data_IF_899469966799
#
_entry.id   IF_899469966799
#
_cell.length_a   1.000
_cell.length_b   1.000
_cell.length_c   1.000
_cell.angle_alpha   90.00
_cell.angle_beta   90.00
_cell.angle_gamma   90.00
#
_symmetry.space_group_name_H-M   'P 1'
#
loop_
_entity.id
_entity.type
_entity.pdbx_description
1 polymer ?
#
# COMPACT_ATOMS: atom_id res chain seq x y z
N UNK A 1 -45.90 -10.58 -39.32
CA UNK A 1 -45.19 -11.35 -38.15
C UNK A 1 -45.11 -10.82 -36.81
N UNK A 2 -45.39 -11.55 -35.82
CA UNK A 2 -45.55 -10.58 -34.54
C UNK A 2 -44.20 -11.17 -33.96
N UNK A 3 -43.29 -11.68 -34.89
CA UNK A 3 -41.16 -12.28 -34.90
C UNK A 3 -40.62 -12.01 -35.87
N UNK A 4 -40.15 -11.57 -35.94
CA UNK A 4 -38.77 -10.85 -36.88
C UNK A 4 -37.18 -11.38 -36.17
N UNK A 5 -37.29 -12.61 -37.13
CA UNK A 5 -36.12 -13.50 -36.46
C UNK A 5 -34.54 -12.86 -37.59
N UNK A 6 -33.70 -12.50 -37.06
CA UNK A 6 -32.52 -11.80 -37.40
C UNK A 6 -31.41 -13.72 -37.77
N UNK A 7 -31.47 -14.36 -37.56
CA UNK A 7 -30.68 -15.42 -38.14
C UNK A 7 -32.10 -17.07 -38.47
N UNK A 8 -32.42 -17.18 -39.49
CA UNK A 8 -33.09 -17.76 -40.65
C UNK A 8 -32.69 -18.99 -41.07
N UNK A 9 -32.97 -20.13 -40.72
CA UNK A 9 -32.62 -21.53 -41.75
C UNK A 9 -33.07 -21.65 -42.90
N UNK A 10 -32.41 -21.58 -43.79
CA UNK A 10 -33.14 -21.32 -45.05
C UNK A 10 -33.97 -23.26 -45.27
N UNK A 11 -32.35 -23.76 -44.75
CA UNK A 11 -32.93 -25.31 -45.08
C UNK A 11 -34.27 -26.08 -43.91
N UNK A 12 -34.24 -25.32 -43.55
CA UNK A 12 -35.56 -25.37 -42.44
C UNK A 12 -37.31 -25.80 -43.50
N UNK A 13 -38.08 -26.78 -43.33
CA UNK A 13 -39.22 -26.49 -44.02
C UNK A 13 -40.19 -24.96 -43.50
N UNK A 14 -39.81 -24.22 -42.59
CA UNK A 14 -40.59 -22.77 -42.72
C UNK A 14 -39.05 -21.77 -43.22
N UNK A 15 -38.45 -21.28 -44.14
CA UNK A 15 -37.29 -20.64 -44.24
C UNK A 15 -37.43 -19.46 -43.48
N UNK A 16 -38.31 -18.85 -42.56
CA UNK A 16 -38.22 -18.03 -41.73
C UNK A 16 -38.23 -18.24 -40.18
N UNK A 17 -38.18 -19.28 -40.07
CA UNK A 17 -37.89 -19.97 -38.45
C UNK A 17 -36.62 -19.88 -38.22
N UNK A 18 -36.21 -19.86 -36.79
CA UNK A 18 -35.21 -20.06 -36.39
C UNK A 18 -34.11 -21.04 -36.60
N UNK A 19 -32.90 -21.85 -36.14
CA UNK A 19 -32.16 -22.28 -36.07
C UNK A 19 -32.58 -22.87 -34.68
N UNK A 20 -32.58 -24.62 -34.69
CA UNK A 20 -32.94 -25.20 -33.88
C UNK A 20 -31.69 -25.34 -32.39
N UNK A 21 -31.63 -24.94 -31.29
CA UNK A 21 -30.58 -25.10 -30.73
C UNK A 21 -29.78 -26.27 -30.88
N UNK A 22 -29.73 -27.50 -30.96
CA UNK A 22 -29.34 -28.49 -31.72
C UNK A 22 -28.08 -28.29 -32.88
N UNK A 23 -28.90 -27.95 -33.81
CA UNK A 23 -28.24 -27.32 -34.91
C UNK A 23 -27.47 -26.51 -34.75
N UNK A 24 -27.48 -25.15 -33.79
CA UNK A 24 -26.77 -24.31 -33.34
C UNK A 24 -25.22 -24.92 -32.54
N UNK A 25 -25.62 -25.88 -31.55
CA UNK A 25 -24.42 -26.76 -30.78
C UNK A 25 -23.52 -27.25 -31.72
N UNK A 26 -24.21 -28.00 -32.63
CA UNK A 26 -23.26 -28.63 -33.82
C UNK A 26 -22.32 -28.04 -34.28
N UNK A 27 -22.92 -26.88 -34.99
CA UNK A 27 -21.90 -25.92 -35.60
C UNK A 27 -20.86 -25.13 -35.03
N UNK A 28 -21.19 -25.35 -33.60
CA UNK A 28 -20.76 -24.42 -32.48
C UNK A 28 -19.02 -25.73 -32.27
N UNK A 29 -19.32 -26.86 -32.00
CA UNK A 29 -18.42 -27.71 -32.00
C UNK A 29 -17.60 -27.86 -33.23
N UNK A 30 -18.12 -27.67 -34.55
CA UNK A 30 -17.59 -27.62 -35.68
C UNK A 30 -16.03 -26.79 -36.01
N UNK A 31 -16.72 -25.82 -35.75
CA UNK A 31 -15.97 -24.35 -35.35
C UNK A 31 -14.54 -24.82 -33.55
N UNK A 32 -14.98 -25.56 -33.49
CA UNK A 32 -13.94 -25.77 -32.05
C UNK A 32 -13.05 -26.40 -32.82
N UNK A 33 -14.01 -27.35 -33.55
CA UNK A 33 -12.53 -28.55 -34.01
C UNK A 33 -11.86 -27.98 -34.87
N UNK A 34 -12.13 -26.97 -35.73
CA UNK A 34 -11.67 -25.75 -37.33
C UNK A 34 -10.75 -25.13 -36.36
N UNK A 35 -11.02 -24.39 -35.27
CA UNK A 35 -10.24 -23.70 -33.70
C UNK A 35 -8.84 -24.82 -33.85
N UNK A 36 -9.08 -25.81 -33.22
CA UNK A 36 -8.03 -26.84 -32.51
C UNK A 36 -7.33 -27.10 -33.79
N UNK A 37 -7.83 -27.41 -35.07
CA UNK A 37 -6.86 -27.79 -36.28
C UNK A 37 -6.28 -26.95 -36.05
N UNK A 38 -5.92 -25.29 -36.42
CA UNK A 38 -5.48 -24.22 -36.93
C UNK A 38 -4.66 -23.69 -35.42
N UNK A 39 -4.81 -24.21 -34.32
CA UNK A 39 -3.92 -23.87 -32.99
C UNK A 39 -2.91 -25.09 -33.37
N UNK A 40 -3.07 -26.25 -33.58
CA UNK A 40 -2.13 -27.01 -33.90
C UNK A 40 -1.12 -26.78 -35.41
N UNK A 41 -1.74 -26.34 -36.15
CA UNK A 41 -0.66 -26.12 -37.41
C UNK A 41 0.18 -24.78 -36.96
N UNK A 42 -0.47 -23.63 -35.96
CA UNK A 42 0.28 -22.91 -35.53
C UNK A 42 1.64 -23.18 -34.36
N UNK A 43 1.69 -24.98 -34.09
CA UNK A 43 2.71 -25.10 -33.40
C UNK A 43 2.23 -25.26 -32.22
N UNK A 44 1.26 -24.67 -31.62
CA UNK A 44 0.19 -25.06 -29.89
C UNK A 44 -0.55 -26.25 -30.18
N UNK A 45 0.49 -27.48 -29.26
CA UNK A 45 -0.53 -28.40 -28.63
C UNK A 45 -1.70 -28.23 -27.82
N UNK A 46 -2.65 -27.64 -28.07
CA UNK A 46 -4.15 -27.50 -27.51
C UNK A 46 -4.99 -28.57 -27.88
N UNK A 47 -5.56 -29.47 -26.86
CA UNK A 47 -6.93 -30.10 -27.00
C UNK A 47 -7.99 -29.88 -26.65
N UNK A 48 -8.84 -29.27 -27.61
CA UNK A 48 -10.15 -28.73 -27.53
C UNK A 48 -11.41 -29.38 -27.58
N UNK A 49 -11.31 -30.45 -28.56
CA UNK A 49 -12.26 -31.68 -28.20
C UNK A 49 -12.05 -32.97 -27.78
N UNK A 50 -13.11 -33.20 -26.74
CA UNK A 50 -12.80 -33.89 -25.90
C UNK A 50 -13.57 -35.36 -26.33
N UNK A 51 -14.19 -35.23 -26.77
CA UNK A 51 -14.91 -36.39 -27.29
C UNK A 51 -15.15 -36.26 -29.52
N UNK A 52 -15.22 -37.39 -29.52
CA UNK A 52 -15.92 -37.72 -31.18
C UNK A 52 -16.06 -38.71 -31.17
N UNK A 53 -17.35 -38.79 -32.18
CA UNK A 53 -18.06 -40.18 -32.80
C UNK A 53 -16.89 -41.05 -33.03
N UNK A 54 -16.64 -42.01 -32.92
CA UNK A 54 -15.78 -43.32 -33.52
C UNK A 54 -16.39 -43.38 -35.28
N UNK A 55 -17.88 -43.68 -35.32
CA UNK A 55 -18.07 -44.13 -36.29
C UNK A 55 -18.80 -42.52 -37.56
N UNK A 56 -19.05 -41.61 -37.39
CA UNK A 56 -19.09 -40.84 -37.88
C UNK A 56 -17.92 -39.68 -37.65
N UNK A 57 -16.77 -39.53 -37.25
CA UNK A 57 -16.05 -39.16 -37.21
C UNK A 57 -16.58 -37.18 -36.82
N UNK A 58 -18.09 -37.18 -36.22
CA UNK A 58 -18.38 -35.59 -35.56
C UNK A 58 -17.53 -35.38 -34.37
N UNK A 59 -17.49 -34.42 -34.32
CA UNK A 59 -17.36 -34.08 -32.74
C UNK A 59 -18.89 -33.87 -31.85
N UNK A 60 -18.50 -34.72 -30.56
CA UNK A 60 -19.75 -34.82 -29.52
C UNK A 60 -19.44 -33.78 -28.32
N UNK A 61 -18.33 -33.58 -28.07
CA UNK A 61 -17.99 -32.42 -26.27
C UNK A 61 -16.51 -32.11 -27.15
N UNK A 62 -16.76 -30.53 -26.45
CA UNK A 62 -15.23 -29.66 -26.07
C UNK A 62 -15.33 -29.17 -24.92
N UNK A 63 -14.59 -28.85 -24.61
CA UNK A 63 -13.74 -28.35 -23.58
C UNK A 63 -15.35 -26.85 -23.44
N UNK A 64 -15.24 -25.90 -24.34
CA UNK A 64 -15.95 -24.95 -24.29
C UNK A 64 -16.98 -24.78 -24.37
N UNK A 65 -17.96 -24.68 -24.00
CA UNK A 65 -19.99 -24.07 -24.46
C UNK A 65 -20.06 -22.80 -24.96
N UNK A 66 -20.87 -22.63 -25.78
CA UNK A 66 -21.93 -21.43 -26.16
C UNK A 66 -21.94 -20.29 -24.84
N UNK A 67 -22.78 -21.47 -23.66
CA UNK A 67 -23.00 -21.35 -22.50
C UNK A 67 -22.16 -20.58 -21.56
N UNK A 68 -20.94 -21.40 -21.76
CA UNK A 68 -19.51 -20.68 -20.82
C UNK A 68 -19.16 -19.53 -21.48
N UNK A 69 -19.21 -19.78 -22.48
CA UNK A 69 -18.68 -18.28 -23.28
C UNK A 69 -18.96 -17.09 -23.01
N UNK A 70 -20.53 -17.08 -23.04
CA UNK A 70 -20.96 -15.99 -22.70
C UNK A 70 -20.85 -15.31 -21.15
N UNK A 71 -21.00 -17.07 -20.04
CA UNK A 71 -20.82 -16.25 -18.81
C UNK A 71 -19.35 -15.56 -18.83
N UNK A 72 -18.13 -16.28 -19.21
CA UNK A 72 -17.03 -15.37 -19.07
C UNK A 72 -17.09 -14.21 -20.09
N UNK A 73 -17.62 -14.15 -20.85
CA UNK A 73 -17.75 -12.45 -21.18
C UNK A 73 -18.03 -11.49 -20.83
N UNK A 74 -19.56 -12.21 -20.44
CA UNK A 74 -20.18 -10.67 -19.13
C UNK A 74 -19.54 -10.71 -17.90
N UNK A 75 -18.69 -11.97 -17.19
CA UNK A 75 -17.80 -11.54 -16.73
C UNK A 75 -16.59 -10.45 -16.62
N UNK A 76 -16.12 -10.54 -17.49
CA UNK A 76 -14.96 -9.78 -18.36
C UNK A 76 -15.61 -8.59 -18.40
N UNK A 77 -16.73 -8.16 -19.35
CA UNK A 77 -17.48 -6.73 -19.10
C UNK A 77 -17.47 -6.53 -18.07
N UNK A 78 -18.03 -6.96 -16.75
CA UNK A 78 -18.23 -6.14 -15.84
C UNK A 78 -17.24 -5.98 -14.92
N UNK A 79 -16.12 -6.93 -14.93
CA UNK A 79 -14.49 -6.57 -14.18
C UNK A 79 -14.07 -5.34 -14.93
N UNK A 80 -13.97 -4.98 -16.39
CA UNK A 80 -13.57 -3.72 -16.92
C UNK A 80 -14.22 -2.82 -16.70
N UNK A 81 -15.93 -2.44 -15.85
CA UNK A 81 -16.46 -1.74 -15.12
C UNK A 81 -17.43 -1.27 -16.10
N UNK A 82 -18.13 -2.68 -16.94
CA UNK A 82 -19.46 -2.21 -17.71
C UNK A 82 -20.07 -2.14 -16.41
N UNK A 83 -21.04 -0.95 -17.09
CA UNK A 83 -21.87 -1.07 -15.86
C UNK A 83 -23.51 -1.77 -15.59
N UNK A 84 -23.81 -2.57 -14.34
CA UNK A 84 -24.66 -4.26 -14.26
C UNK A 84 -25.81 -3.83 -15.03
N UNK A 85 -26.55 -2.26 -15.28
CA UNK A 85 -27.69 -1.96 -15.93
C UNK A 85 -27.83 -1.91 -17.75
N UNK A 86 -26.50 -2.23 -18.14
CA UNK A 86 -25.85 -1.88 -19.31
C UNK A 86 -25.64 -3.70 -20.07
N UNK A 87 -24.62 -4.35 -18.82
CA UNK A 87 -24.79 -6.08 -19.08
C UNK A 87 -25.87 -6.37 -19.04
N UNK A 88 -26.91 -5.99 -17.89
CA UNK A 88 -28.33 -7.07 -18.07
C UNK A 88 -29.48 -6.55 -18.99
N UNK A 89 -29.68 -5.15 -19.36
CA UNK A 89 -30.41 -4.69 -20.72
C UNK A 89 -29.98 -5.14 -21.68
N UNK A 90 -28.53 -4.41 -22.37
CA UNK A 90 -28.27 -4.43 -23.72
C UNK A 90 -27.63 -5.63 -23.99
N UNK A 91 -26.44 -5.80 -23.13
CA UNK A 91 -25.87 -7.21 -23.38
C UNK A 91 -26.55 -8.79 -23.46
N UNK A 92 -26.77 -8.87 -22.41
CA UNK A 92 -27.39 -10.36 -21.71
C UNK A 92 -28.90 -9.90 -22.39
N UNK A 93 -29.64 -9.08 -22.22
CA UNK A 93 -31.64 -9.28 -22.55
C UNK A 93 -31.99 -9.88 -21.56
N UNK A 94 -31.35 -9.78 -19.81
CA UNK A 94 -31.93 -10.73 -18.74
C UNK A 94 -33.52 -9.94 -18.41
N UNK A 95 -34.26 -10.63 -18.50
CA UNK A 95 -35.53 -10.21 -17.82
C UNK A 95 -35.52 -9.29 -16.28
N UNK A 96 -34.68 -9.53 -15.90
CA UNK A 96 -34.38 -9.14 -14.13
C UNK A 96 -32.75 -8.90 -13.94
N UNK A 97 -32.15 -7.72 -13.10
CA UNK A 97 -30.74 -7.26 -13.06
C UNK A 97 -30.74 -8.51 -12.19
N UNK A 98 -31.50 -9.12 -11.17
CA UNK A 98 -31.24 -10.45 -10.39
C UNK A 98 -30.08 -11.75 -10.78
N UNK A 99 -30.56 -11.37 -12.66
CA UNK A 99 -29.65 -12.71 -13.40
C UNK A 99 -28.90 -12.26 -13.44
N UNK A 100 -28.60 -10.90 -13.43
CA UNK A 100 -26.99 -10.28 -13.64
C UNK A 100 -26.09 -10.63 -12.85
N UNK A 101 -26.47 -10.53 -11.67
CA UNK A 101 -25.66 -10.03 -10.15
C UNK A 101 -24.78 -10.93 -9.86
N UNK A 102 -25.14 -12.67 -10.21
CA UNK A 102 -24.19 -13.71 -10.38
C UNK A 102 -22.68 -13.32 -10.86
N UNK A 103 -22.56 -12.49 -12.09
CA UNK A 103 -21.59 -11.97 -12.70
C UNK A 103 -20.76 -10.97 -11.58
N UNK A 104 -21.45 -10.86 -10.95
CA UNK A 104 -20.60 -9.13 -9.88
C UNK A 104 -20.36 -10.07 -8.56
N UNK A 105 -20.03 -11.15 -8.52
CA UNK A 105 -19.59 -12.01 -7.37
C UNK A 105 -18.13 -11.63 -7.12
N UNK A 106 -17.76 -10.30 -6.55
CA UNK A 106 -16.24 -10.26 -6.30
C UNK A 106 -15.93 -10.34 -5.39
N UNK A 107 -14.63 -11.19 -5.37
CA UNK A 107 -13.65 -11.78 -4.14
C UNK A 107 -13.54 -10.45 -2.86
N UNK A 108 -12.96 -10.93 -1.61
CA UNK A 108 -13.01 -9.83 -1.02
C UNK A 108 -11.56 -9.13 -1.03
N UNK A 109 -10.73 -9.66 -1.79
CA UNK A 109 -9.35 -9.10 -2.76
C UNK A 109 -10.17 -8.15 -3.46
N UNK A 110 -11.20 -7.95 -4.47
CA UNK A 110 -11.45 -7.60 -5.71
C UNK A 110 -12.20 -6.22 -5.23
N UNK A 111 -12.94 -6.40 -3.57
CA UNK A 111 -14.00 -5.92 -3.16
C UNK A 111 -12.91 -4.35 -2.49
N UNK A 112 -11.49 -5.00 -1.84
CA UNK A 112 -10.85 -4.10 -1.11
C UNK A 112 -9.66 -3.25 -2.26
N UNK A 113 -9.62 -3.94 -3.75
CA UNK A 113 -9.11 -3.26 -4.65
C UNK A 113 -10.00 -2.27 -4.84
N UNK A 114 -10.96 -2.20 -5.28
CA UNK A 114 -12.12 -1.19 -6.12
C UNK A 114 -12.14 -0.09 -4.59
N UNK A 115 -11.88 -0.39 -3.64
CA UNK A 115 -12.35 0.76 -2.73
C UNK A 115 -11.22 1.50 -2.21
N UNK A 116 -10.03 0.48 -2.15
CA UNK A 116 -8.88 1.28 -2.47
C UNK A 116 -8.54 2.32 -3.06
N UNK A 117 -9.06 2.09 -4.61
CA UNK A 117 -9.21 2.77 -5.67
C UNK A 117 -9.61 3.59 -5.45
N UNK A 118 -11.32 3.97 -5.21
CA UNK A 118 -11.77 4.70 -5.17
C UNK A 118 -11.22 5.67 -3.77
N UNK A 119 -10.46 5.32 -2.56
CA UNK A 119 -10.55 6.27 -1.68
C UNK A 119 -8.71 7.28 -2.50
N UNK A 120 -8.29 6.47 -3.14
CA UNK A 120 -7.40 7.01 -3.72
C UNK A 120 -7.37 8.21 -4.87
N UNK A 121 -8.85 8.39 -5.50
CA UNK A 121 -9.32 8.41 -6.84
C UNK A 121 -9.87 10.23 -5.80
N UNK A 122 -10.60 9.89 -4.74
CA UNK A 122 -11.30 10.92 -3.76
C UNK A 122 -10.04 11.80 -3.43
N UNK A 123 -8.82 11.20 -2.64
CA UNK A 123 -8.42 11.71 -1.99
C UNK A 123 -7.36 13.08 -3.65
N UNK A 124 -7.03 12.28 -4.25
CA UNK A 124 -6.50 13.29 -5.92
C UNK A 124 -7.38 14.39 -6.12
N UNK A 125 -8.86 13.99 -6.17
CA UNK A 125 -9.98 14.93 -6.67
C UNK A 125 -9.64 16.03 -5.35
N UNK A 126 -9.21 16.02 -4.31
CA UNK A 126 -9.96 16.47 -2.76
C UNK A 126 -8.70 17.85 -2.97
N UNK A 127 -7.42 16.89 -3.66
CA UNK A 127 -6.31 17.86 -3.98
C UNK A 127 -6.23 18.82 -4.75
N UNK A 128 -6.90 17.96 -6.02
CA UNK A 128 -7.11 18.94 -7.22
C UNK A 128 -8.03 19.95 -6.89
N UNK A 129 -9.25 19.99 -5.93
CA UNK A 129 -9.90 21.18 -5.54
C UNK A 129 -9.54 21.99 -4.70
N UNK A 130 -9.04 21.53 -3.50
CA UNK A 130 -8.10 22.33 -3.36
C UNK A 130 -7.14 23.36 -3.80
N UNK A 131 -6.06 22.94 -4.89
CA UNK A 131 -5.56 23.62 -5.96
C UNK A 131 -6.48 24.49 -6.35
N UNK A 132 -7.49 24.37 -7.04
CA UNK A 132 -8.32 25.13 -8.04
C UNK A 132 -8.95 26.26 -6.90
N UNK A 133 -9.15 26.07 -6.03
CA UNK A 133 -9.81 26.94 -4.78
C UNK A 133 -9.20 27.86 -4.42
N UNK A 134 -7.51 27.52 -3.98
CA UNK A 134 -6.22 28.11 -3.86
C UNK A 134 -6.15 29.43 -5.18
N UNK A 135 -6.39 29.25 -6.08
CA UNK A 135 -6.03 30.51 -7.17
C UNK A 135 -7.47 31.78 -6.81
N UNK A 136 -8.29 31.32 -6.10
CA UNK A 136 -9.64 32.73 -6.51
C UNK A 136 -9.50 32.76 -4.69
N UNK A 137 -8.71 32.16 -3.45
CA UNK A 137 -8.94 32.12 -2.11
C UNK A 137 -7.91 33.53 -1.42
N UNK A 138 -9.05 33.97 -0.26
CA UNK A 138 -8.15 35.00 -0.08
C UNK A 138 -7.10 34.69 1.11
N UNK A 139 -6.29 35.31 1.44
CA UNK A 139 -4.87 34.43 2.46
C UNK A 139 -6.09 34.23 4.07
N UNK A 140 -7.25 35.50 4.79
CA UNK A 140 -7.45 34.66 5.49
C UNK A 140 -8.33 33.40 5.54
N UNK A 141 -8.89 32.97 4.28
CA UNK A 141 -9.78 31.63 4.20
C UNK A 141 -8.36 30.76 3.98
N UNK A 142 -7.35 30.72 3.23
CA UNK A 142 -6.56 30.12 3.37
C UNK A 142 -5.84 29.72 4.30
N UNK A 143 -5.57 31.13 5.30
CA UNK A 143 -4.84 30.55 6.42
C UNK A 143 -5.87 29.43 7.61
N UNK A 144 -7.75 29.58 7.01
CA UNK A 144 -8.14 28.60 8.11
C UNK A 144 -8.01 27.08 7.73
N UNK A 145 -7.50 27.05 6.37
CA UNK A 145 -7.86 25.58 6.09
C UNK A 145 -6.52 24.81 5.63
N UNK A 146 -5.27 25.51 5.87
CA UNK A 146 -4.30 25.18 5.28
C UNK A 146 -3.18 25.50 7.08
N UNK A 147 -2.49 24.38 7.01
CA UNK A 147 -1.30 24.33 7.78
C UNK A 147 0.06 24.84 7.52
N UNK A 148 0.87 25.70 7.83
CA UNK A 148 2.26 25.82 7.92
C UNK A 148 2.87 26.46 8.97
N UNK A 149 4.40 26.01 9.43
CA UNK A 149 5.28 26.45 9.75
C UNK A 149 5.36 27.58 10.27
N UNK A 150 5.09 28.69 9.04
CA UNK A 150 4.87 30.22 8.92
C UNK A 150 4.13 30.53 8.24
N UNK A 151 3.01 31.40 8.61
CA UNK A 151 2.33 32.13 7.88
C UNK A 151 2.73 32.28 6.48
N UNK A 152 3.72 33.24 6.43
CA UNK A 152 4.40 33.78 5.19
C UNK A 152 4.32 32.90 4.27
N UNK A 153 4.49 31.16 4.06
CA UNK A 153 4.55 30.53 3.35
C UNK A 153 2.46 30.45 2.84
N UNK A 154 2.02 30.62 3.86
CA UNK A 154 0.53 30.95 2.62
C UNK A 154 0.88 31.95 1.91
N UNK A 155 1.14 32.91 2.53
CA UNK A 155 1.34 34.14 1.24
C UNK A 155 2.00 33.78 -0.22
N UNK A 156 2.91 33.03 -0.21
CA UNK A 156 3.93 32.87 -0.70
C UNK A 156 3.10 31.45 -1.78
N UNK A 157 2.20 30.90 -0.88
CA UNK A 157 1.62 29.53 -2.10
C UNK A 157 0.58 29.96 -2.68
N UNK A 158 -0.35 31.17 -1.92
CA UNK A 158 -1.00 31.90 -3.27
C UNK A 158 -0.33 32.66 -4.34
N UNK A 159 0.42 33.22 -4.00
CA UNK A 159 1.23 33.83 -5.01
C UNK A 159 2.04 32.78 -6.44
N UNK A 160 2.28 31.58 -6.06
CA UNK A 160 2.53 30.92 -6.67
C UNK A 160 2.21 29.38 -7.04
N UNK A 161 0.36 29.29 -6.53
CA UNK A 161 -0.39 28.14 -6.71
C UNK A 161 0.37 27.13 -7.83
N UNK A 162 0.39 27.38 -9.28
CA UNK A 162 0.49 26.43 -10.51
C UNK A 162 2.02 26.09 -9.85
N UNK A 163 2.58 26.84 -10.07
CA UNK A 163 4.68 26.04 -9.58
C UNK A 163 4.38 25.28 -8.08
N UNK A 164 3.32 25.78 -7.10
CA UNK A 164 3.85 24.98 -5.52
C UNK A 164 3.20 23.46 -6.06
N UNK A 165 1.82 23.08 -6.93
CA UNK A 165 1.59 21.98 -7.00
C UNK A 165 2.28 20.94 -8.08
N UNK A 166 3.13 21.29 -9.17
CA UNK A 166 4.40 20.68 -9.70
C UNK A 166 5.18 20.16 -9.09
N UNK A 167 5.44 20.80 -7.46
CA UNK A 167 6.41 19.75 -6.83
C UNK A 167 5.64 19.15 -5.76
N UNK A 168 4.32 18.99 -5.60
CA UNK A 168 3.71 18.20 -4.12
C UNK A 168 4.49 17.30 -3.73
N UNK A 169 4.87 17.74 -2.49
CA UNK A 169 5.51 16.22 -1.92
C UNK A 169 4.35 15.57 -1.79
N UNK A 170 4.79 14.19 -0.92
CA UNK A 170 3.92 13.26 -1.19
C UNK A 170 2.79 13.45 0.51
N UNK A 171 3.52 14.67 1.63
CA UNK A 171 2.55 15.04 2.70
C UNK A 171 2.28 16.24 2.48
N UNK A 172 2.31 16.91 1.72
CA UNK A 172 2.14 18.34 1.36
C UNK A 172 2.90 19.51 0.25
N UNK A 173 2.60 20.87 0.18
CA UNK A 173 2.92 21.87 -1.03
C UNK A 173 4.20 23.04 -0.68
N UNK A 174 4.95 22.69 -1.68
CA UNK A 174 6.44 23.44 -1.55
C UNK A 174 6.24 24.88 -2.24
N UNK A 175 5.64 26.11 -1.91
CA UNK A 175 5.89 26.96 -2.96
C UNK A 175 6.98 27.19 -3.68
N UNK A 176 7.95 26.58 -3.72
CA UNK A 176 8.99 26.72 -4.61
C UNK A 176 9.94 25.52 -5.08
N UNK A 177 8.83 24.47 -5.30
CA UNK A 177 9.51 23.68 -5.71
C UNK A 177 10.98 22.75 -5.55
N UNK A 178 11.20 22.61 -4.12
CA UNK A 178 11.99 22.30 -3.85
C UNK A 178 13.88 23.17 -3.94
N UNK A 179 13.51 24.28 -4.62
CA UNK A 179 14.65 25.25 -5.10
C UNK A 179 14.81 25.78 -3.97
N UNK A 180 14.29 26.16 -2.70
CA UNK A 180 15.02 26.98 -1.98
C UNK A 180 14.95 26.64 -0.17
N UNK A 181 15.44 24.87 -0.28
CA UNK A 181 15.41 24.46 0.85
C UNK A 181 17.06 24.78 1.44
N UNK A 182 17.86 25.51 0.77
CA UNK A 182 18.86 26.11 1.35
C UNK A 182 18.76 27.16 2.28
N UNK A 183 16.93 28.17 2.68
CA UNK A 183 16.99 29.41 3.42
C UNK A 183 16.10 28.73 4.24
N UNK A 184 15.71 27.33 4.08
CA UNK A 184 14.10 26.63 4.57
C UNK A 184 14.25 26.48 6.29
N UNK A 185 15.93 26.72 6.74
CA UNK A 185 15.53 26.38 8.41
C UNK A 185 15.39 27.81 9.17
N UNK A 186 16.04 27.75 10.16
CA UNK A 186 15.87 28.23 11.45
C UNK A 186 16.40 30.14 10.58
N UNK A 187 15.77 31.04 11.16
CA UNK A 187 16.35 32.47 11.52
C UNK A 187 18.20 32.81 12.25
N UNK A 188 18.91 32.55 11.46
CA UNK A 188 20.09 32.87 11.95
C UNK A 188 20.38 34.23 12.14
N UNK A 189 20.04 35.41 11.08
CA UNK A 189 19.76 36.97 11.36
C UNK A 189 18.39 37.44 11.66
N UNK A 190 18.37 38.36 12.47
CA UNK A 190 17.28 39.00 12.54
C UNK A 190 16.81 40.11 11.77
N UNK A 191 15.81 40.40 11.45
CA UNK A 191 15.63 41.80 10.47
C UNK A 191 16.23 42.53 10.95
N UNK A 192 16.55 43.98 9.92
CA UNK A 192 16.65 45.26 10.79
C UNK A 192 16.09 45.87 9.70
N UNK A 193 15.86 47.31 10.02
CA UNK A 193 15.11 48.44 9.63
C UNK A 193 15.69 48.10 7.89
N UNK A 194 16.90 48.11 7.81
CA UNK A 194 17.88 47.93 6.73
C UNK A 194 18.36 46.43 5.56
N UNK A 195 18.18 45.51 6.42
CA UNK A 195 18.28 44.06 5.95
C UNK A 195 16.95 42.92 6.52
N UNK A 196 16.85 42.26 5.13
CA UNK A 196 15.98 41.43 5.10
C UNK A 196 16.50 40.04 6.34
N UNK A 197 15.53 39.39 7.19
CA UNK A 197 15.70 38.50 8.03
C UNK A 197 16.83 36.88 7.10
N UNK A 198 17.55 36.63 7.79
CA UNK A 198 18.55 35.33 6.95
C UNK A 198 18.29 34.22 7.49
N UNK A 199 18.22 33.69 6.92
CA UNK A 199 17.41 31.89 7.68
C UNK A 199 18.95 31.03 6.63
N UNK A 200 18.59 29.73 7.69
CA UNK A 200 19.75 29.24 7.59
C UNK A 200 19.05 27.74 6.36
N UNK A 201 19.49 27.04 5.98
CA UNK A 201 19.36 25.39 5.52
C UNK A 201 18.70 24.82 6.55
N UNK A 202 17.22 24.08 5.63
CA UNK A 202 16.68 22.99 6.50
C UNK A 202 17.53 21.86 7.17
N UNK A 203 17.00 21.64 8.51
CA UNK A 203 17.98 20.58 9.34
C UNK A 203 17.59 19.15 8.66
N UNK A 204 18.42 18.66 9.28
CA UNK A 204 18.46 16.47 7.96
C UNK A 204 18.62 17.10 6.64
N UNK A 205 18.90 18.02 6.02
CA UNK A 205 19.10 18.10 4.31
C UNK A 205 17.93 18.75 3.61
N UNK A 206 18.33 18.37 2.32
CA UNK A 206 17.14 18.63 1.33
C UNK A 206 15.79 17.72 1.61
N UNK A 207 14.63 18.05 1.56
CA UNK A 207 13.53 17.10 1.36
C UNK A 207 13.05 17.23 2.72
N UNK A 208 13.96 17.17 3.74
CA UNK A 208 13.04 17.45 5.26
C UNK A 208 11.94 18.69 5.00
N UNK A 209 11.01 18.23 4.36
CA UNK A 209 10.25 19.79 4.24
C UNK A 209 9.21 19.69 6.05
N UNK A 210 9.13 18.94 6.67
CA UNK A 210 8.43 19.13 8.17
C UNK A 210 9.46 19.76 8.94
N UNK A 211 10.54 20.02 8.27
CA UNK A 211 11.45 21.28 9.42
C UNK A 211 11.65 22.64 8.59
N UNK A 212 11.08 22.56 7.57
CA UNK A 212 11.13 23.66 6.26
C UNK A 212 10.11 24.70 6.87
N UNK A 213 10.23 25.94 6.66
CA UNK A 213 9.32 27.16 6.62
C UNK A 213 8.43 27.48 5.60
N UNK A 214 8.65 26.82 4.86
CA UNK A 214 7.90 26.91 3.40
C UNK A 214 7.04 25.86 3.04
N UNK A 215 7.36 25.10 4.15
CA UNK A 215 6.30 23.82 3.84
C UNK A 215 5.00 24.23 4.22
N UNK A 216 4.10 23.52 3.67
CA UNK A 216 2.19 24.18 3.89
C UNK A 216 1.61 22.70 3.74
N UNK A 217 0.67 22.27 4.20
CA UNK A 217 -0.03 21.33 4.17
C UNK A 217 -1.66 21.91 4.79
N UNK A 218 -2.67 20.38 4.98
CA UNK A 218 -3.70 20.53 4.76
C UNK A 218 -4.76 19.25 5.11
N UNK A 219 -5.55 19.47 5.23
CA UNK A 219 -6.61 18.40 5.41
C UNK A 219 -6.36 17.19 4.65
N UNK A 220 -5.97 17.63 2.95
CA UNK A 220 -6.04 16.53 1.98
C UNK A 220 -4.85 15.83 2.01
N UNK A 221 -3.50 16.38 3.31
CA UNK A 221 -2.72 15.10 3.30
C UNK A 221 -2.93 14.42 4.35
N UNK A 222 -3.70 14.66 5.74
CA UNK A 222 -3.26 14.34 6.88
C UNK A 222 -3.32 12.83 6.63
N UNK A 223 -3.33 11.83 6.19
CA UNK A 223 -3.13 10.14 5.83
C UNK A 223 -1.38 10.09 5.36
N UNK A 224 -0.98 10.87 4.81
CA UNK A 224 0.46 11.01 3.99
C UNK A 224 1.21 11.80 5.30
N UNK A 225 0.95 12.41 6.35
CA UNK A 225 1.40 13.25 7.29
C UNK A 225 1.21 11.96 8.26
N UNK A 226 0.26 11.14 8.97
CA UNK A 226 0.20 10.34 9.62
C UNK A 226 1.57 9.04 9.24
N UNK A 227 1.29 8.35 8.10
CA UNK A 227 2.36 7.39 7.48
C UNK A 227 3.48 8.02 7.98
N UNK A 228 3.96 9.28 7.50
CA UNK A 228 5.00 10.00 7.15
C UNK A 228 5.97 10.08 8.80
N UNK A 229 5.03 10.35 9.46
CA UNK A 229 5.44 10.37 10.83
C UNK A 229 5.59 9.08 11.79
N UNK A 230 4.54 8.05 11.47
CA UNK A 230 5.15 6.37 11.54
C UNK A 230 6.43 6.22 11.12
N UNK A 231 6.54 6.51 9.69
CA UNK A 231 8.20 6.17 9.39
C UNK A 231 8.88 6.28 10.20
N UNK A 232 8.99 7.47 10.77
CA UNK A 232 9.87 8.32 11.08
C UNK A 232 10.14 8.02 13.00
N UNK A 233 9.34 7.66 13.31
CA UNK A 233 8.81 6.60 14.56
C UNK A 233 10.03 5.50 14.14
N UNK A 234 9.62 4.30 13.58
CA UNK A 234 10.39 3.30 13.03
C UNK A 234 11.31 3.85 12.81
N UNK A 235 11.90 4.82 12.21
CA UNK A 235 12.97 4.97 11.64
C UNK A 235 14.15 5.30 13.18
N UNK A 236 13.34 5.94 14.03
CA UNK A 236 14.42 6.59 15.51
C UNK A 236 13.76 5.62 16.23
N UNK A 237 13.71 3.90 16.01
CA UNK A 237 13.31 2.97 16.76
C UNK A 237 14.34 2.27 16.22
N UNK A 238 15.04 1.73 15.01
CA UNK A 238 15.83 1.49 13.97
C UNK A 238 16.94 1.51 14.82
N UNK A 239 17.53 3.15 14.45
CA UNK A 239 18.66 3.75 14.98
C UNK A 239 19.03 3.87 16.07
N UNK A 240 17.94 3.86 17.39
CA UNK A 240 18.35 3.57 18.69
C UNK A 240 18.98 2.26 18.99
N UNK A 241 18.37 1.28 18.60
CA UNK A 241 18.40 -0.14 18.69
C UNK A 241 20.15 -0.44 18.02
N UNK A 242 20.31 0.35 16.90
CA UNK A 242 21.58 -0.16 16.50
C UNK A 242 22.93 0.87 17.44
N UNK A 243 22.11 1.84 17.65
CA UNK A 243 23.37 3.20 18.34
C UNK A 243 23.04 2.28 19.71
N UNK A 244 22.64 1.85 20.53
CA UNK A 244 22.62 0.91 21.53
C UNK A 244 23.80 -0.26 21.78
N UNK A 245 23.44 -1.26 20.51
CA UNK A 245 24.34 -2.56 20.36
C UNK A 245 25.87 -1.86 19.67
N UNK A 246 25.85 -0.79 18.84
CA UNK A 246 27.26 0.12 19.05
C UNK A 246 27.81 0.48 20.14
N UNK A 247 27.17 0.92 21.27
CA UNK A 247 27.82 1.63 22.48
C UNK A 247 27.46 0.35 23.65
N UNK A 248 27.09 -0.96 23.26
CA UNK A 248 27.44 -2.25 23.87
C UNK A 248 28.75 -2.50 23.62
N UNK A 249 28.94 -2.90 22.20
CA UNK A 249 30.44 -3.19 21.52
C UNK A 249 31.52 -1.97 22.05
N UNK A 250 30.89 -1.03 22.38
CA UNK A 250 32.01 0.24 22.54
C UNK A 250 32.31 0.02 24.50
N UNK A 251 31.57 -0.20 24.90
CA UNK A 251 32.21 -0.46 26.41
C UNK A 251 32.68 -1.69 26.50
N UNK A 252 32.40 -3.07 25.73
CA UNK A 252 33.02 -4.40 25.57
C UNK A 252 34.85 -4.08 25.71
N UNK A 253 34.81 -3.66 24.17
CA UNK A 253 36.37 -3.23 24.15
C UNK A 253 37.17 -2.17 24.90
N UNK A 254 36.31 -1.22 25.90
CA UNK A 254 36.65 -0.07 26.75
C UNK A 254 36.95 -1.31 28.19
N UNK A 255 36.44 -2.12 28.40
CA UNK A 255 36.78 -2.82 29.45
C UNK A 255 38.03 -3.67 29.22
N UNK A 256 37.86 -4.25 28.23
CA UNK A 256 39.46 -4.85 27.30
C UNK A 256 40.47 -3.94 27.90
N UNK A 257 40.52 -2.54 27.33
CA UNK A 257 41.49 -1.94 27.53
C UNK A 257 41.99 -1.85 28.45
N UNK A 258 41.11 -1.41 29.72
CA UNK A 258 40.96 -1.53 31.12
C UNK A 258 41.75 -2.44 31.92
N UNK A 259 41.74 -3.73 31.47
CA UNK A 259 42.34 -4.95 32.02
C UNK A 259 43.85 -4.81 31.64
N UNK A 260 44.34 -4.52 30.45
CA UNK A 260 45.58 -4.07 30.53
C UNK A 260 46.17 -3.04 31.13
N UNK A 261 44.98 -1.97 31.86
CA UNK A 261 45.69 -0.78 32.42
C UNK A 261 45.94 -1.64 33.71
N UNK A 262 44.94 -2.18 34.29
CA UNK A 262 44.74 -2.66 35.74
C UNK A 262 45.57 -3.65 36.18
N UNK A 263 46.53 -4.69 35.29
CA UNK A 263 47.48 -5.51 35.22
C UNK A 263 48.95 -4.14 35.00
N UNK A 264 49.42 -2.86 34.92
CA UNK A 264 50.25 -2.51 34.74
C UNK A 264 50.93 -2.46 33.23
N UNK A 265 50.30 -3.16 32.34
CA UNK A 265 50.66 -3.84 30.74
C UNK A 265 50.06 -3.07 29.90
N UNK A 266 50.15 -2.04 30.47
CA UNK A 266 49.80 -0.56 28.79
C UNK A 266 50.80 -0.73 28.04
N UNK A 267 51.74 -1.13 27.93
CA UNK A 267 52.90 -0.77 26.89
C UNK A 267 52.17 -2.40 25.75
N UNK A 268 51.28 -3.30 26.31
CA UNK A 268 50.91 -4.34 25.85
C UNK A 268 49.73 -4.00 25.08
N UNK A 269 49.16 -2.95 24.77
CA UNK A 269 47.75 -2.22 24.94
C UNK A 269 48.28 -2.72 23.05
N UNK A 270 47.48 -3.61 22.12
CA UNK A 270 47.43 -3.59 21.18
C UNK A 270 46.45 -1.98 20.56
N UNK A 271 47.28 -1.52 19.55
CA UNK A 271 47.57 -0.05 18.58
C UNK A 271 46.01 -0.71 18.10
N UNK A 272 45.79 -1.72 17.35
CA UNK A 272 44.28 -2.45 16.70
C UNK A 272 43.12 -2.04 17.48
N UNK A 273 43.10 -2.48 18.67
CA UNK A 273 42.12 -1.88 19.75
C UNK A 273 41.91 -0.69 20.51
N UNK A 274 42.97 0.47 20.39
CA UNK A 274 42.88 1.84 20.33
C UNK A 274 41.99 2.60 19.19
N UNK A 275 42.30 1.65 18.11
CA UNK A 275 41.79 2.28 16.57
C UNK A 275 40.31 2.13 16.11
N UNK A 276 40.28 0.37 16.88
CA UNK A 276 38.65 0.05 16.66
C UNK A 276 37.91 1.19 18.17
N UNK A 277 38.10 1.40 18.77
CA UNK A 277 37.39 2.06 20.27
C UNK A 277 37.58 3.54 19.02
N UNK A 278 38.10 4.42 18.75
CA UNK A 278 38.02 5.71 18.57
C UNK A 278 37.17 5.41 16.98
N UNK A 279 36.99 4.40 16.10
CA UNK A 279 36.42 4.09 14.97
C UNK A 279 35.04 4.15 15.69
N UNK A 280 34.83 3.48 16.38
CA UNK A 280 33.28 3.49 17.29
C UNK A 280 32.85 4.62 17.60
N UNK A 281 33.70 5.17 18.35
CA UNK A 281 33.21 6.42 19.17
C UNK A 281 32.73 7.56 17.91
N UNK A 282 33.60 7.47 16.97
CA UNK A 282 33.43 8.67 15.24
C UNK A 282 31.69 8.10 15.09
N UNK A 283 31.68 6.56 14.53
CA UNK A 283 30.48 6.13 14.37
C UNK A 283 29.22 6.43 15.24
N UNK A 284 29.30 6.45 16.65
CA UNK A 284 28.37 6.58 17.47
C UNK A 284 28.00 8.01 17.55
N UNK A 285 29.19 9.10 17.46
CA UNK A 285 28.65 10.42 17.43
C UNK A 285 27.98 10.77 15.76
N UNK A 286 28.21 10.33 15.02
CA UNK A 286 27.63 10.68 13.39
C UNK A 286 25.88 9.75 13.76
N UNK A 287 26.10 8.57 14.26
CA UNK A 287 24.28 7.79 14.42
C UNK A 287 23.43 8.75 15.28
N UNK A 288 24.31 9.33 16.69
CA UNK A 288 24.23 9.86 17.44
C UNK A 288 23.12 11.46 16.63
N UNK A 289 23.66 11.93 16.10
CA UNK A 289 23.47 13.43 15.05
C UNK A 289 22.23 13.00 14.44
N UNK A 290 22.31 11.89 13.64
CA UNK A 290 21.69 10.92 12.80
C UNK A 290 20.14 10.87 13.30
N UNK A 291 20.52 10.22 14.87
CA UNK A 291 18.88 10.23 15.62
C UNK A 291 18.34 11.74 16.03
N UNK A 292 19.32 11.92 16.11
CA UNK A 292 18.69 13.34 16.72
C UNK A 292 17.74 14.22 15.95
N UNK A 293 18.15 14.65 14.32
CA UNK A 293 17.81 15.14 13.69
C UNK A 293 16.64 13.97 12.96
N UNK A 294 16.68 12.83 13.33
CA UNK A 294 15.34 11.95 13.10
C UNK A 294 14.15 12.42 14.41
N UNK A 295 14.58 12.98 15.27
CA UNK A 295 13.42 13.06 16.39
C UNK A 295 13.25 14.35 16.48
N UNK A 296 13.73 15.17 15.78
CA UNK A 296 13.47 15.94 15.49
C UNK A 296 12.39 16.67 14.72
N UNK A 297 12.77 15.91 13.47
CA UNK A 297 11.49 15.33 12.37
C UNK A 297 10.35 14.90 12.69
N UNK A 298 10.47 13.90 13.22
CA UNK A 298 9.44 13.11 14.02
C UNK A 298 8.39 13.71 14.97
N UNK A 299 9.10 14.84 15.71
CA UNK A 299 8.43 15.95 16.61
C UNK A 299 7.97 16.89 16.23
N UNK A 300 8.48 17.58 14.78
CA UNK A 300 7.98 18.44 14.01
C UNK A 300 6.69 18.35 13.07
N UNK A 301 6.81 16.64 12.95
CA UNK A 301 5.76 15.95 11.83
C UNK A 301 4.63 15.63 12.61
N UNK A 302 4.76 15.34 13.73
CA UNK A 302 3.72 15.11 14.74
C UNK A 302 2.98 16.16 15.57
N UNK A 303 3.70 17.11 15.84
CA UNK A 303 2.68 18.81 15.88
C UNK A 303 2.63 19.36 14.59
N UNK A 304 2.60 19.35 13.19
CA UNK A 304 2.07 19.68 12.22
C UNK A 304 0.74 18.75 12.19
N UNK A 305 0.89 17.08 12.17
CA UNK A 305 -0.01 16.24 11.70
C UNK A 305 -1.39 16.45 12.76
N UNK A 306 -0.92 16.89 14.30
CA UNK A 306 -1.93 17.60 14.98
C UNK A 306 -2.57 18.91 15.00
N UNK A 307 -1.99 20.04 14.30
CA UNK A 307 -2.02 20.92 14.15
C UNK A 307 -3.19 21.01 12.64
N UNK A 308 -3.40 20.30 11.60
CA UNK A 308 -3.91 19.87 11.13
C UNK A 308 -5.20 18.84 11.28
N UNK A 309 -5.45 17.86 12.43
CA UNK A 309 -6.43 17.11 12.93
C UNK A 309 -7.36 18.48 13.35
N UNK A 310 -6.40 19.63 14.14
CA UNK A 310 -7.93 20.36 15.13
C UNK A 310 -8.23 21.02 14.16
N UNK A 311 -7.87 21.22 12.64
CA UNK A 311 -8.78 21.80 11.51
C UNK A 311 -9.68 21.28 11.63
N UNK A 312 -9.94 19.48 11.48
CA UNK A 312 -10.89 18.75 11.00
C UNK A 312 -11.93 19.30 12.17
N UNK A 313 -11.62 19.45 13.61
CA UNK A 313 -12.74 19.21 14.41
C UNK A 313 -13.51 20.46 14.13
N UNK A 314 -13.02 21.68 13.87
CA UNK A 314 -13.76 23.18 14.04
C UNK A 314 -14.87 23.15 12.45
N UNK A 315 -14.68 21.78 11.85
CA UNK A 315 -15.62 22.10 10.61
C UNK A 315 -16.85 21.06 10.94
N UNK A 316 -16.97 20.22 12.29
CA UNK A 316 -18.05 19.37 12.12
C UNK A 316 -19.27 20.05 13.20
N UNK A 317 -19.28 21.61 13.14
CA UNK A 317 -19.71 22.18 14.25
C UNK A 317 -20.78 23.91 12.92
N UNK A 318 -20.23 24.20 11.90
CA UNK A 318 -20.47 25.12 11.42
C UNK A 318 -20.31 25.30 9.49
N UNK A 319 -21.28 24.83 9.08
CA UNK A 319 -21.43 24.99 7.95
C UNK A 319 -22.27 23.76 6.66
N UNK A 320 -23.52 24.23 6.42
CA UNK A 320 -23.61 23.53 4.83
C UNK A 320 -22.86 24.59 3.81
N UNK A 321 -21.58 24.27 3.08
CA UNK A 321 -21.61 24.71 1.60
C UNK A 321 -20.56 23.14 0.86
N UNK A 322 -20.63 23.67 -0.25
CA UNK A 322 -20.51 22.44 -1.17
C UNK A 322 -19.34 22.23 -1.52
N UNK A 323 -18.67 21.98 -0.68
CA UNK A 323 -17.04 20.66 -0.39
C UNK A 323 -17.64 20.11 0.02
N UNK A 324 -17.66 18.38 -0.76
CA UNK A 324 -18.06 17.19 -0.41
C UNK A 324 -16.56 16.89 0.49
N UNK A 325 -16.69 17.07 1.30
CA UNK A 325 -16.17 16.44 2.44
C UNK A 325 -16.68 15.19 2.96
N UNK A 326 -15.59 13.95 2.32
CA UNK A 326 -16.28 12.30 2.59
C UNK A 326 -15.93 12.31 3.62
N UNK A 327 -15.92 12.28 4.55
CA UNK A 327 -15.69 12.51 6.14
C UNK A 327 -15.93 10.96 6.59
N UNK A 328 -15.09 10.11 5.76
CA UNK A 328 -15.23 8.56 6.50
C UNK A 328 -14.62 8.89 8.13
N UNK A 329 -15.01 9.26 8.84
CA UNK A 329 -14.78 9.38 10.36
C UNK A 329 -14.82 7.45 10.96
N UNK A 330 -13.41 7.29 11.78
CA UNK A 330 -13.67 6.20 12.09
C UNK A 330 -14.15 7.09 13.62
N UNK A 331 -15.55 6.59 13.81
CA UNK A 331 -16.70 6.74 15.03
C UNK A 331 -16.18 7.17 16.32
N UNK A 332 -14.72 6.61 16.26
CA UNK A 332 -14.25 6.63 18.16
C UNK A 332 -13.38 8.03 18.03
N UNK A 333 -13.52 8.57 19.32
CA UNK A 333 -13.22 10.12 19.95
C UNK A 333 -11.46 9.56 19.97
N UNK A 334 -10.36 10.07 18.56
CA UNK A 334 -9.34 9.65 18.64
C UNK A 334 -8.79 10.63 19.83
N UNK A 335 -8.52 10.28 21.22
CA UNK A 335 -7.62 10.64 22.04
C UNK A 335 -6.00 10.79 21.42
N UNK A 336 -5.72 11.78 21.18
CA UNK A 336 -4.26 11.63 20.35
C UNK A 336 -3.03 11.50 21.13
N UNK A 337 -3.29 10.12 21.60
CA UNK A 337 -2.26 9.50 22.12
C UNK A 337 -1.13 8.85 21.65
N UNK A 338 -0.07 8.49 21.26
CA UNK A 338 0.70 8.00 21.05
C UNK A 338 0.78 6.42 21.78
N UNK A 339 -0.02 5.24 21.01
CA UNK A 339 -0.62 3.76 21.32
C UNK A 339 1.21 3.24 20.81
N UNK A 340 1.85 2.49 21.73
CA UNK A 340 2.94 1.76 21.57
C UNK A 340 2.47 0.52 21.09
N UNK A 341 3.12 0.29 20.09
CA UNK A 341 2.65 -1.03 19.39
C UNK A 341 3.96 -1.79 19.37
N UNK A 342 4.35 -3.14 19.07
CA UNK A 342 5.35 -3.74 18.60
C UNK A 342 6.29 -3.04 17.54
N UNK A 343 7.08 -3.44 17.36
CA UNK A 343 8.15 -3.19 16.05
C UNK A 343 7.35 -3.45 14.58
N UNK A 344 6.89 -5.31 15.21
CA UNK A 344 6.36 -5.93 14.06
C UNK A 344 4.95 -5.12 13.93
N UNK A 345 4.00 -4.96 14.37
CA UNK A 345 2.67 -3.63 14.04
C UNK A 345 3.21 -2.90 13.50
N UNK A 346 4.01 -1.84 13.75
CA UNK A 346 4.18 -0.77 13.04
C UNK A 346 5.15 -0.84 11.75
N UNK A 347 6.26 -1.73 11.53
CA UNK A 347 6.42 -2.22 10.20
C UNK A 347 5.77 -2.64 9.31
N UNK A 348 4.60 -3.86 9.60
CA UNK A 348 3.49 -4.19 8.93
C UNK A 348 2.72 -3.35 8.36
N UNK A 349 2.10 -1.90 9.23
CA UNK A 349 1.42 -1.30 8.78
C UNK A 349 2.27 -0.21 7.62
N UNK A 350 3.38 0.15 7.70
CA UNK A 350 4.15 0.98 6.56
C UNK A 350 4.55 0.04 5.26
N UNK A 351 4.72 -1.45 5.49
CA UNK A 351 4.61 -1.95 4.23
C UNK A 351 3.33 -2.39 3.63
N UNK A 352 2.01 -2.52 4.25
CA UNK A 352 0.56 -2.34 3.67
C UNK A 352 0.20 -1.26 3.43
N UNK A 353 0.71 -0.12 3.58
CA UNK A 353 0.78 1.48 3.96
C UNK A 353 1.17 1.86 2.09
N UNK A 354 2.16 1.14 1.81
CA UNK A 354 3.51 1.32 0.80
C UNK A 354 2.49 1.25 -0.10
N UNK A 355 2.03 -0.15 -0.14
CA UNK A 355 1.08 -0.70 -1.26
C UNK A 355 0.19 0.20 -2.16
N UNK A 356 -0.20 1.45 -1.21
CA UNK A 356 -1.40 2.49 -1.22
C UNK A 356 -0.67 3.80 -2.10
N UNK A 357 0.46 3.59 -0.91
CA UNK A 357 1.62 4.95 -1.14
C UNK A 357 2.79 4.45 -1.08
N UNK A 358 3.44 4.55 -3.06
CA UNK A 358 4.50 3.90 -3.27
C UNK A 358 6.16 5.42 -2.37
N UNK A 359 5.28 6.19 -2.41
CA UNK A 359 6.20 7.19 -1.80
C UNK A 359 7.02 6.59 -0.63
N UNK A 360 5.72 6.00 0.67
CA UNK A 360 6.45 5.57 1.34
C UNK A 360 6.88 4.19 1.70
N UNK A 361 7.44 3.51 0.46
CA UNK A 361 8.04 2.13 0.70
C UNK A 361 9.48 2.18 1.02
N UNK A 362 10.00 1.17 1.91
CA UNK A 362 11.29 1.44 2.40
C UNK A 362 11.42 -0.19 2.13
N UNK A 363 12.58 -0.59 1.56
CA UNK A 363 12.93 -1.92 1.22
C UNK A 363 13.10 -2.63 2.76
N UNK A 364 14.04 -1.53 3.66
CA UNK A 364 14.79 -2.41 4.99
C UNK A 364 13.44 -2.63 5.85
N UNK A 365 12.40 -1.84 5.75
CA UNK A 365 11.26 -2.12 6.22
C UNK A 365 10.96 -3.11 6.23
N UNK A 366 10.31 -3.65 5.05
CA UNK A 366 9.84 -4.87 4.52
C UNK A 366 10.85 -6.05 4.39
N UNK A 367 12.14 -6.18 4.43
CA UNK A 367 13.23 -7.11 4.98
C UNK A 367 12.66 -7.45 6.18
N UNK A 368 12.48 -6.58 7.21
CA UNK A 368 12.79 -6.74 8.55
C UNK A 368 11.51 -7.89 8.88
N UNK A 369 10.84 -7.16 8.65
CA UNK A 369 9.09 -7.41 8.86
C UNK A 369 8.86 -8.91 7.95
N UNK A 370 9.79 -8.99 7.14
CA UNK A 370 9.35 -10.34 6.44
C UNK A 370 10.44 -11.61 7.14
N UNK A 371 11.63 -11.17 7.61
CA UNK A 371 12.45 -12.22 8.28
C UNK A 371 11.82 -12.44 9.79
N UNK A 372 11.18 -11.30 9.86
CA UNK A 372 10.33 -11.77 11.67
C UNK A 372 9.54 -13.02 10.93
N UNK A 373 8.40 -13.06 10.27
CA UNK A 373 7.35 -13.92 9.74
C UNK A 373 7.79 -15.48 9.54
N UNK A 374 9.68 -15.29 8.36
CA UNK A 374 9.96 -16.48 8.19
C UNK A 374 11.11 -16.83 9.60
N UNK A 375 11.31 -16.22 10.51
CA UNK A 375 11.99 -16.63 11.57
C UNK A 375 10.42 -17.71 12.43
N UNK A 376 9.18 -17.13 12.49
CA UNK A 376 8.45 -17.80 13.04
C UNK A 376 8.39 -18.99 12.25
N UNK A 377 8.22 -19.41 10.70
CA UNK A 377 7.82 -19.96 10.03
C UNK A 377 8.60 -21.29 10.56
N UNK A 378 10.03 -20.91 10.34
CA UNK A 378 11.61 -21.89 10.53
C UNK A 378 11.15 -22.61 11.85
N UNK A 379 11.47 -21.74 13.00
CA UNK A 379 10.62 -21.86 14.56
C UNK A 379 9.86 -23.35 14.34
N UNK A 380 8.51 -22.68 13.66
CA UNK A 380 7.57 -23.83 13.49
C UNK A 380 7.62 -25.18 12.72
N UNK A 381 9.23 -25.09 11.99
CA UNK A 381 9.70 -26.08 11.05
C UNK A 381 8.30 -26.13 10.03
N UNK A 382 7.85 -25.10 9.58
CA UNK A 382 7.81 -24.95 8.01
C UNK A 382 9.10 -24.26 7.47
N UNK A 383 8.81 -24.17 5.63
CA UNK A 383 9.67 -23.56 5.22
C UNK A 383 9.21 -21.81 4.83
N UNK A 384 9.99 -21.38 5.33
CA UNK A 384 10.42 -19.56 5.38
C UNK A 384 9.53 -19.47 3.59
N UNK A 385 8.89 -18.02 3.84
CA UNK A 385 7.90 -17.86 3.05
C UNK A 385 8.56 -16.86 1.80
N UNK A 386 9.34 -16.52 2.62
CA UNK A 386 10.59 -15.67 1.25
C UNK A 386 11.12 -16.84 0.46
N UNK A 387 12.03 -18.11 1.12
CA UNK A 387 11.93 -19.35 0.25
C UNK A 387 10.89 -20.07 -0.26
N UNK A 388 9.94 -19.93 -0.65
CA UNK A 388 8.77 -20.83 -1.31
C UNK A 388 8.94 -20.97 -2.82
N UNK A 389 8.77 -21.80 -3.14
CA UNK A 389 8.74 -21.61 -4.97
C UNK A 389 7.39 -21.24 -5.35
N UNK A 390 6.93 -19.55 -5.03
CA UNK A 390 6.49 -18.68 -5.51
C UNK A 390 6.89 -17.76 -6.12
N UNK A 391 6.10 -16.91 -7.09
CA UNK A 391 6.50 -15.99 -7.79
C UNK A 391 6.82 -14.70 -6.88
N UNK A 392 7.15 -13.62 -7.26
CA UNK A 392 7.79 -12.79 -6.39
C UNK A 392 6.18 -11.90 -6.00
N UNK A 393 5.24 -11.55 -6.65
CA UNK A 393 4.03 -11.20 -6.68
C UNK A 393 3.43 -12.00 -5.45
N UNK A 394 3.11 -13.17 -5.67
CA UNK A 394 2.72 -14.09 -4.78
C UNK A 394 2.98 -14.22 -3.33
N UNK A 395 4.69 -14.07 -3.20
CA UNK A 395 5.38 -14.62 -1.98
C UNK A 395 4.90 -12.86 -1.27
N UNK A 396 4.80 -11.58 -1.76
CA UNK A 396 4.49 -10.40 -1.43
C UNK A 396 2.91 -10.65 -0.69
N UNK A 397 2.30 -11.31 -1.54
CA UNK A 397 0.80 -11.25 -0.91
C UNK A 397 0.94 -12.38 0.38
N UNK A 398 1.57 -13.71 0.32
CA UNK A 398 1.50 -14.63 1.08
C UNK A 398 2.08 -13.65 2.76
N UNK A 399 3.43 -13.52 2.46
CA UNK A 399 3.76 -12.18 3.73
C UNK A 399 3.45 -11.69 4.13
N UNK A 400 2.18 -10.85 3.29
CA UNK A 400 1.44 -9.65 4.16
C UNK A 400 0.10 -10.18 4.57
N UNK A 401 -0.33 -11.31 4.09
CA UNK A 401 -1.59 -12.36 4.49
C UNK A 401 -1.30 -12.82 5.79
N UNK A 402 0.31 -13.70 5.91
CA UNK A 402 0.72 -13.96 6.74
C UNK A 402 0.90 -13.30 8.11
N UNK A 403 1.18 -11.95 7.79
CA UNK A 403 1.63 -10.65 9.15
C UNK A 403 0.19 -10.63 9.54
N UNK A 404 -0.63 -9.92 8.79
CA UNK A 404 -2.21 -9.66 9.14
C UNK A 404 -2.72 -10.66 9.80
N UNK A 405 -2.37 -12.04 9.84
CA UNK A 405 -3.35 -12.95 10.62
C UNK A 405 -2.51 -13.11 12.02
N UNK A 406 -1.27 -13.06 12.03
CA UNK A 406 -0.33 -12.68 13.23
C UNK A 406 -1.08 -11.95 13.88
N UNK A 407 -1.00 -10.05 13.28
CA UNK A 407 -1.67 -9.49 14.31
C UNK A 407 -2.87 -9.46 14.93
N UNK A 408 -4.28 -10.46 14.06
CA UNK A 408 -5.07 -10.36 14.31
C UNK A 408 -5.28 -11.52 15.63
N UNK A 409 -4.62 -12.45 15.88
CA UNK A 409 -4.02 -13.20 16.51
C UNK A 409 -3.47 -13.14 17.92
N UNK A 410 -2.72 -12.28 17.90
CA UNK A 410 -1.66 -11.95 19.22
C UNK A 410 -1.30 -10.30 19.52
N UNK A 411 -1.70 -10.57 20.23
CA UNK A 411 -1.48 -9.10 21.36
C UNK A 411 0.26 -8.72 20.89
N UNK A 412 0.04 -7.38 21.49
CA UNK A 412 1.13 -7.01 20.82
C UNK A 412 2.69 -7.09 22.10
N UNK A 413 2.29 -7.41 23.34
CA UNK A 413 2.72 -8.31 24.15
C UNK A 413 3.34 -9.91 23.81
N UNK A 414 2.25 -10.19 23.27
CA UNK A 414 2.85 -11.85 22.73
C UNK A 414 3.79 -11.46 21.25
N UNK A 415 3.77 -10.26 21.11
CA UNK A 415 4.55 -10.41 19.63
C UNK A 415 5.71 -9.88 19.68
N UNK A 416 6.11 -8.96 21.23
CA UNK A 416 7.16 -8.74 21.64
C UNK A 416 8.11 -9.70 22.27
N UNK A 417 7.74 -10.19 23.25
CA UNK A 417 8.07 -11.74 23.29
C UNK A 417 8.21 -12.62 22.36
N UNK A 418 7.94 -12.87 21.21
CA UNK A 418 7.73 -13.97 19.94
C UNK A 418 9.44 -13.33 19.35
N UNK A 419 9.40 -11.49 19.44
CA UNK A 419 10.52 -11.43 18.51
C UNK A 419 12.00 -11.09 19.91
N UNK A 420 11.37 -10.98 21.24
CA UNK A 420 12.84 -11.31 21.57
C UNK A 420 13.44 -13.13 21.93
N UNK A 421 12.61 -14.16 21.16
CA UNK A 421 12.49 -15.52 21.41
C UNK A 421 12.36 -16.25 23.03
N UNK A 422 11.17 -15.09 23.77
CA UNK A 422 11.21 -15.68 24.82
C UNK A 422 9.86 -16.50 24.60
N UNK A 423 9.55 -16.90 24.25
CA UNK A 423 8.27 -17.37 23.60
C UNK A 423 7.89 -18.01 22.31
N UNK A 424 7.59 -19.50 22.05
CA UNK A 424 7.26 -19.92 20.85
C UNK A 424 5.77 -19.74 20.46
N UNK A 425 5.49 -19.60 19.10
CA UNK A 425 4.29 -19.61 18.67
C UNK A 425 2.76 -21.07 19.11
N UNK A 426 4.19 -21.63 19.23
CA UNK A 426 3.03 -23.51 19.57
C UNK A 426 2.52 -23.24 21.23
N UNK A 427 3.70 -22.40 22.16
CA UNK A 427 3.04 -22.05 23.22
C UNK A 427 1.97 -20.98 23.55
N UNK A 428 1.77 -20.13 22.42
CA UNK A 428 0.59 -19.14 22.19
C UNK A 428 -0.59 -19.78 21.73
N UNK A 429 -0.27 -21.29 21.25
CA UNK A 429 -1.74 -21.83 21.01
C UNK A 429 -1.47 -21.79 19.15
N UNK A 430 -0.83 -20.66 18.77
CA UNK A 430 -0.99 -21.20 17.45
C UNK A 430 -0.51 -22.63 16.89
N UNK A 431 -0.97 -23.30 16.31
CA UNK A 431 -0.62 -24.97 15.83
C UNK A 431 -0.20 -24.78 14.16
N UNK A 432 0.81 -25.21 13.96
CA UNK A 432 1.33 -25.13 12.05
C UNK A 432 -0.20 -25.06 11.18
N UNK A 433 -0.99 -25.87 11.48
CA UNK A 433 -2.28 -26.04 10.52
C UNK A 433 -3.07 -24.62 10.50
N UNK A 434 -2.80 -23.56 11.10
CA UNK A 434 -3.53 -22.67 11.52
C UNK A 434 -2.51 -21.28 10.63
N UNK A 435 -1.01 -21.79 10.70
CA UNK A 435 0.18 -20.71 9.71
C UNK A 435 -0.63 -20.89 8.72
N UNK A 436 -0.78 -22.08 8.21
CA UNK A 436 -0.71 -22.66 6.59
C UNK A 436 -2.41 -22.19 5.31
N UNK A 437 -2.97 -22.03 6.71
CA UNK A 437 -4.41 -21.58 6.67
C UNK A 437 -4.94 -20.18 5.75
N UNK A 438 -4.17 -19.43 6.29
CA UNK A 438 -4.69 -17.89 5.44
C UNK A 438 -3.74 -18.25 3.63
N UNK A 439 -3.04 -18.71 3.83
CA UNK A 439 -2.58 -19.14 2.29
C UNK A 439 -3.30 -20.47 1.68
N UNK A 440 -3.59 -21.10 2.19
CA UNK A 440 -4.70 -22.12 1.02
C UNK A 440 -6.55 -21.95 1.15
N UNK A 441 -6.37 -20.44 1.73
CA UNK A 441 -7.88 -19.40 1.56
C UNK A 441 -7.43 -18.85 0.44
N UNK A 442 -6.45 -18.07 0.38
CA UNK A 442 -5.92 -17.10 -0.48
C UNK A 442 -5.32 -17.68 -2.19
N UNK A 443 -4.93 -19.14 -2.32
CA UNK A 443 -4.95 -19.97 -3.22
C UNK A 443 -6.53 -20.62 -3.85
N UNK A 444 -7.08 -20.70 -2.98
CA UNK A 444 -8.56 -21.26 -3.39
C UNK A 444 -9.38 -19.91 -3.89
N UNK A 445 -8.59 -18.97 -4.00
CA UNK A 445 -9.25 -18.02 -4.39
C UNK A 445 -9.11 -17.33 -6.08
N UNK A 446 -7.80 -18.33 -6.14
CA UNK A 446 -7.43 -18.48 -8.12
C UNK A 446 -7.99 -19.61 -8.31
N UNK A 447 -8.40 -20.51 -7.43
CA UNK A 447 -8.87 -22.00 -8.53
C UNK A 447 -10.64 -22.28 -8.55
N UNK A 448 -11.54 -21.21 -8.53
CA UNK A 448 -12.77 -21.23 -8.59
C UNK A 448 -13.17 -21.29 -9.91
N UNK A 449 -12.98 -22.01 -10.87
CA UNK A 449 -14.05 -21.99 -11.99
C UNK A 449 -13.84 -23.71 -12.15
N UNK A 450 -13.38 -24.74 -10.89
CA UNK A 450 -13.58 -26.17 -11.31
C UNK A 450 -14.25 -26.27 -10.03
N UNK A 451 -15.57 -26.62 -9.58
CA UNK A 451 -16.23 -27.55 -9.10
C UNK A 451 -18.06 -27.15 -9.19
N UNK A 452 -18.52 -27.34 -10.24
CA UNK A 452 -20.01 -27.47 -10.22
C UNK A 452 -20.09 -28.44 -11.58
N UNK A 453 -20.53 -29.71 -10.89
CA UNK A 453 -20.88 -30.66 -12.25
C UNK A 453 -22.58 -30.26 -13.13
#
# INVERSE_FOLDING_TARGET
PDRFYLFRNPSALEPQSPMSSNVLHRYFLDIMQEAEKRLQEQGEEIQIITKINEQTGQPERAIYSPHGLRVAGLTAMAENGVPIEVLSKIIAGHASILMTLHYIVYSDRKVTEVLNGARKKIETQAKQGLREWLKDAAFEDAKRYLHANNDAAIAQLLSNVDAAFLSANSYGVCPYAGTRCHDGGEEIKKATKTTKAKYGPVRGGKENCVMCRHFVTGKEWTIELWLHTNRLFEAINHLSVNLDDLRVRRKALSKERYEFIKKQQQHLIPVTLVDEIKSLDFIIEEKSETLNDTIYSAHAAYKIYNGTKNMLGIESHNHQDNLGSVAVTPKEEHDSACVETSKFASQHLLVVASRLYPQFEDSRVELERNHFVDQIYANSGLVPLSLAPMSAEEKKLALDAASEHLLTKLSDTELKNLHAGAVSIQELGIHQEKLISPLKESNNLLGSIKDDE
#
